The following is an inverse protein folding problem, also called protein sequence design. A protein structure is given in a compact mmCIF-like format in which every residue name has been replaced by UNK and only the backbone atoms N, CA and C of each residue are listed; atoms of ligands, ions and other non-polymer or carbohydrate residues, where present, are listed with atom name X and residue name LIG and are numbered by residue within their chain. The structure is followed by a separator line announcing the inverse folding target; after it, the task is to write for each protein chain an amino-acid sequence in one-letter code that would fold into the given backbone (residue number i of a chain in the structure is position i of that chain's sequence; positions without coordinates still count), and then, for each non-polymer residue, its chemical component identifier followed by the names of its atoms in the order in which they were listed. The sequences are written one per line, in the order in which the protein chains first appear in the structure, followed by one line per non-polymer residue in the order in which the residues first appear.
data_IF_456783546940
#
_entry.id   IF_456783546940
#
_cell.length_a   1.000
_cell.length_b   1.000
_cell.length_c   1.000
_cell.angle_alpha   90.00
_cell.angle_beta   90.00
_cell.angle_gamma   90.00
#
_symmetry.space_group_name_H-M   'P 1'
#
loop_
_entity.id
_entity.type
_entity.pdbx_description
1 polymer ?
#
# COMPACT_ATOMS: atom_id res chain seq x y z
N UNK A 1 -11.45 -9.22 -5.21
CA UNK A 1 -10.13 -8.22 -5.42
C UNK A 1 -10.86 -6.82 -5.89
N UNK A 2 -10.67 -6.20 -4.74
CA UNK A 2 -10.53 -4.33 -5.70
C UNK A 2 -9.59 -4.11 -6.83
N UNK A 3 -9.85 -3.15 -7.21
CA UNK A 3 -9.00 -2.89 -8.40
C UNK A 3 -8.77 -1.19 -7.79
N UNK A 4 -7.24 -0.43 -7.78
CA UNK A 4 -6.81 0.18 -6.96
C UNK A 4 -6.25 0.84 -8.64
N UNK A 5 -6.83 2.32 -8.82
CA UNK A 5 -6.11 2.93 -9.45
C UNK A 5 -5.15 4.07 -9.28
N UNK A 6 -3.73 4.04 -10.26
CA UNK A 6 -2.63 4.62 -9.68
C UNK A 6 -2.46 5.95 -9.01
N UNK A 7 -4.08 6.87 -9.06
CA UNK A 7 -3.93 7.69 -8.16
C UNK A 7 -4.17 7.55 -6.84
N UNK A 8 -5.25 6.30 -6.61
CA UNK A 8 -5.70 6.01 -5.31
C UNK A 8 -4.81 5.57 -4.22
N UNK A 9 -3.75 4.85 -5.29
CA UNK A 9 -1.72 4.43 -4.91
C UNK A 9 -0.95 5.81 -4.29
N UNK A 10 -1.11 6.71 -5.20
CA UNK A 10 -0.13 7.51 -5.08
C UNK A 10 -0.90 8.47 -3.63
N UNK A 11 -2.14 8.74 -3.49
CA UNK A 11 -2.73 9.08 -2.62
C UNK A 11 -2.58 8.70 -0.98
N UNK A 12 -2.56 7.46 -1.22
CA UNK A 12 -2.25 6.35 0.04
C UNK A 12 -0.33 6.78 0.21
N UNK A 13 0.65 6.33 -0.92
CA UNK A 13 1.73 6.64 -0.50
C UNK A 13 1.86 8.14 -0.20
N UNK A 14 1.17 9.34 -0.10
CA UNK A 14 1.44 10.93 0.56
C UNK A 14 1.32 10.22 1.45
N UNK A 15 0.14 9.82 2.32
CA UNK A 15 -0.70 10.16 3.19
C UNK A 15 0.59 9.03 3.95
N UNK A 16 1.07 8.13 3.74
CA UNK A 16 1.87 7.10 4.54
C UNK A 16 3.39 7.90 4.59
N UNK A 17 3.73 8.62 4.13
CA UNK A 17 4.80 9.44 3.82
C UNK A 17 4.64 10.69 4.91
N UNK A 18 3.59 11.64 4.67
CA UNK A 18 3.10 12.54 5.86
C UNK A 18 2.62 11.99 6.76
N UNK A 19 2.58 10.96 7.52
CA UNK A 19 1.72 10.45 8.89
C UNK A 19 2.34 9.19 9.65
N UNK A 20 3.32 8.43 9.02
CA UNK A 20 3.41 7.46 9.39
C UNK A 20 5.23 7.09 8.82
N UNK A 21 5.57 6.96 7.97
CA UNK A 21 7.06 6.74 8.21
C UNK A 21 7.29 7.25 6.67
N UNK A 22 8.74 8.28 6.63
CA UNK A 22 9.29 8.41 5.20
C UNK A 22 9.96 7.50 4.41
N UNK A 23 8.80 7.58 2.96
CA UNK A 23 8.36 6.94 2.28
C UNK A 23 9.83 5.65 1.68
N UNK A 24 10.98 6.79 1.51
CA UNK A 24 12.66 6.53 1.44
C UNK A 24 12.81 5.25 2.19
N UNK A 25 12.54 5.19 3.47
CA UNK A 25 12.86 3.75 4.31
C UNK A 25 12.28 2.57 3.93
N UNK A 26 10.64 2.95 3.38
CA UNK A 26 10.03 1.69 3.31
C UNK A 26 9.61 1.39 1.59
N UNK A 27 10.57 2.10 0.92
CA UNK A 27 10.42 2.36 -0.71
C UNK A 27 11.10 1.03 -1.40
N UNK A 28 9.64 -0.04 -1.90
CA UNK A 28 9.97 -1.87 -2.07
C UNK A 28 10.04 -2.74 -1.18
N UNK A 29 9.80 -2.38 -0.16
CA UNK A 29 9.11 -3.12 0.79
C UNK A 29 7.62 -3.13 1.03
N UNK A 30 6.96 -4.11 1.60
CA UNK A 30 6.01 -4.28 1.61
C UNK A 30 5.09 -3.49 2.78
N UNK A 31 4.42 -2.59 3.13
CA UNK A 31 3.89 -1.89 4.03
C UNK A 31 3.59 -2.23 5.20
N UNK A 32 3.11 -3.60 5.06
CA UNK A 32 2.70 -4.25 5.95
C UNK A 32 3.23 -5.44 6.92
N UNK A 33 3.61 -6.34 5.98
CA UNK A 33 4.87 -7.46 6.95
C UNK A 33 6.28 -6.80 6.72
N UNK A 34 6.79 -5.59 5.85
CA UNK A 34 8.20 -5.74 5.36
C UNK A 34 8.98 -6.22 4.71
N UNK A 35 8.46 -7.70 3.96
CA UNK A 35 9.57 -7.81 3.00
C UNK A 35 9.66 -7.23 1.56
N UNK A 36 10.98 -7.49 1.50
CA UNK A 36 11.29 -7.00 -0.12
C UNK A 36 10.39 -7.43 -0.48
N UNK A 37 9.53 -6.53 -1.93
CA UNK A 37 8.81 -6.56 -2.83
C UNK A 37 9.00 -7.52 -4.01
N UNK A 38 10.62 -7.43 -4.12
CA UNK A 38 11.15 -8.14 -5.34
C UNK A 38 11.39 -9.49 -5.07
N UNK A 39 11.27 -9.96 -3.89
CA UNK A 39 11.32 -11.03 -3.42
C UNK A 39 10.28 -11.94 -3.15
N UNK A 40 8.63 -10.99 -3.15
CA UNK A 40 7.47 -11.81 -2.87
C UNK A 40 6.77 -11.62 -4.14
N UNK A 41 5.38 -12.75 -3.96
CA UNK A 41 3.97 -12.68 -4.76
C UNK A 41 3.58 -11.26 -4.96
N UNK A 42 3.73 -10.63 -5.89
CA UNK A 42 2.99 -9.49 -6.38
C UNK A 42 1.31 -9.43 -6.96
N UNK A 43 0.27 -8.47 -6.33
CA UNK A 43 -0.94 -8.05 -6.64
C UNK A 43 -0.35 -7.75 -8.32
N UNK A 44 -1.94 -7.85 -8.87
CA UNK A 44 -2.23 -7.36 -10.57
C UNK A 44 -1.68 -5.78 -10.68
N UNK A 45 -2.64 -5.06 -9.56
CA UNK A 45 -3.02 -3.73 -10.14
C UNK A 45 -1.61 -2.68 -9.23
N UNK A 46 -2.03 -1.49 -9.42
CA UNK A 46 -1.18 -0.39 -9.07
C UNK A 46 -0.76 -1.06 -7.59
N UNK A 47 -1.29 -1.45 -6.75
CA UNK A 47 -1.05 -1.91 -4.93
C UNK A 47 0.23 -2.33 -4.92
N UNK A 48 1.10 -3.39 -6.40
CA UNK A 48 2.13 -4.07 -6.25
C UNK A 48 3.22 -3.16 -5.87
N UNK A 49 3.08 -1.91 -5.68
CA UNK A 49 4.15 -0.80 -5.43
C UNK A 49 4.15 -0.62 -3.70
N UNK A 50 3.24 -1.28 -2.81
CA UNK A 50 2.89 -0.58 -1.67
C UNK A 50 3.06 -2.27 -1.03
N UNK A 51 2.37 -3.00 -1.21
CA UNK A 51 2.10 -4.25 -0.92
C UNK A 51 2.13 -5.72 -1.48
N UNK A 52 2.57 -6.89 -0.66
CA UNK A 52 2.76 -8.15 -1.21
C UNK A 52 1.54 -8.87 -1.39
N UNK A 53 1.65 -9.73 -2.54
CA UNK A 53 -0.05 -10.49 -2.36
C UNK A 53 -0.53 -11.37 -1.27
N UNK A 54 0.68 -11.63 -0.27
CA UNK A 54 -0.33 -12.44 0.73
C UNK A 54 -1.03 -11.36 1.82
N UNK A 55 -0.43 -9.97 1.91
CA UNK A 55 -0.61 -9.04 2.74
C UNK A 55 -2.23 -8.01 2.12
N UNK A 56 -2.78 -8.55 0.36
CA UNK A 56 -3.26 -7.64 0.03
C UNK A 56 -4.84 -7.58 0.49
N UNK A 57 -5.25 -8.47 1.32
CA UNK A 57 -6.58 -8.13 2.13
C UNK A 57 -6.82 -7.23 3.41
N UNK A 58 -5.56 -7.61 3.89
CA UNK A 58 -5.20 -6.50 4.75
C UNK A 58 -5.09 -4.98 4.74
N UNK A 59 -4.27 -4.77 3.54
CA UNK A 59 -4.00 -4.01 2.76
C UNK A 59 -5.32 -2.90 2.24
N UNK A 60 -6.46 -3.84 1.64
CA UNK A 60 -7.48 -3.74 1.30
C UNK A 60 -8.55 -3.08 2.61
N UNK A 61 -8.35 -3.98 3.84
CA UNK A 61 -9.72 -3.52 4.91
C UNK A 61 -8.94 -2.14 5.25
N UNK A 62 -7.20 -1.79 5.56
CA UNK A 62 -6.95 -0.55 5.84
C UNK A 62 -6.87 0.22 4.85
N UNK A 63 -6.90 0.59 3.43
CA UNK A 63 -7.33 1.91 2.84
C UNK A 63 -8.67 1.78 2.89
N UNK A 64 -9.82 0.85 2.59
CA UNK A 64 -11.11 1.39 3.16
C UNK A 64 -11.00 2.17 4.75
N UNK A 65 -10.45 1.91 5.64
CA UNK A 65 -10.97 2.54 6.44
C UNK A 65 -10.22 3.81 6.79
N UNK A 66 -9.32 4.09 5.72
CA UNK A 66 -8.81 5.35 5.53
C UNK A 66 -9.51 6.33 4.48
N UNK A 67 -10.19 5.84 3.58
CA UNK A 67 -11.26 6.56 2.96
C UNK A 67 -12.23 7.05 3.88
N UNK A 68 -12.84 5.52 4.86
CA UNK A 68 -14.05 5.78 5.11
C UNK A 68 -13.98 6.95 6.67
N UNK A 69 -12.47 6.94 7.60
CA UNK A 69 -12.07 8.17 7.73
C UNK A 69 -11.54 9.59 7.46
N UNK A 70 -11.58 9.66 6.02
CA UNK A 70 -11.61 11.13 5.19
C UNK A 70 -10.10 11.39 5.33
N UNK A 71 -8.93 10.39 5.65
CA UNK A 71 -8.01 10.45 5.78
C UNK A 71 -7.16 10.14 4.46
N UNK A 72 -8.24 9.29 3.18
CA UNK A 72 -7.36 9.38 2.13
C UNK A 72 -8.59 9.91 0.82
#
# INVERSE_FOLDING_TARGET
MRNFSEKEIEKYIKYFDENMIDINEVKGFCHICGKPLKDSELPKGAEKRVVCLEDLDVFIEIFTELEEGNAL
#
